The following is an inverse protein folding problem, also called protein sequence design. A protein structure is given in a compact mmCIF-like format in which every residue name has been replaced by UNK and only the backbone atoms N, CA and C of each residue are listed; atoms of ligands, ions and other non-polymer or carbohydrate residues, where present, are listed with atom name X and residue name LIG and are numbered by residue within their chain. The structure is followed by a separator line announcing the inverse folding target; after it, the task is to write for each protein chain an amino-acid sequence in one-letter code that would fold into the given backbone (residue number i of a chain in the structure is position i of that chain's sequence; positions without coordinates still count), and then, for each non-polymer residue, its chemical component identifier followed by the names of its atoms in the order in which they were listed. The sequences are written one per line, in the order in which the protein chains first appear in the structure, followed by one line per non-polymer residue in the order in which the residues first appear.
data_IF_230546843610
#
_entry.id   IF_230546843610
#
_cell.length_a   1.000
_cell.length_b   1.000
_cell.length_c   1.000
_cell.angle_alpha   90.00
_cell.angle_beta   90.00
_cell.angle_gamma   90.00
#
_symmetry.space_group_name_H-M   'P 1'
#
loop_
_entity.id
_entity.type
_entity.pdbx_description
1 polymer ?
#
# COMPACT_ATOMS: atom_id res chain seq x y z
N UNK A 1 1.76 -7.34 6.72
CA UNK A 1 1.79 -6.14 5.55
C UNK A 1 1.79 -5.03 6.69
N UNK A 2 2.80 -4.13 6.33
CA UNK A 2 3.84 -3.19 6.78
C UNK A 2 3.24 -1.42 6.03
N UNK A 3 2.87 -0.91 5.88
CA UNK A 3 2.21 0.34 5.77
C UNK A 3 2.63 1.40 6.15
N UNK A 4 3.36 1.95 5.14
CA UNK A 4 4.03 3.77 6.03
C UNK A 4 2.87 5.09 5.14
N UNK A 5 2.52 5.54 6.36
CA UNK A 5 1.38 7.07 6.15
C UNK A 5 2.22 7.87 6.43
N UNK A 6 2.47 8.86 5.40
CA UNK A 6 2.90 10.08 5.46
C UNK A 6 2.57 11.59 4.83
N UNK A 7 2.08 12.46 5.87
CA UNK A 7 1.76 13.32 5.78
C UNK A 7 1.66 14.46 6.85
N UNK A 8 1.69 15.53 6.79
CA UNK A 8 2.40 16.35 8.23
C UNK A 8 0.87 16.77 8.62
N UNK A 9 -0.35 16.44 8.38
CA UNK A 9 -1.62 16.49 9.00
C UNK A 9 -1.69 15.31 9.88
N UNK A 10 -1.41 15.45 10.94
CA UNK A 10 -1.62 14.72 12.52
C UNK A 10 -3.03 13.95 12.27
N UNK A 11 -3.97 15.17 11.90
CA UNK A 11 -5.37 14.72 12.24
C UNK A 11 -5.86 13.50 11.07
N UNK A 12 -5.45 14.08 9.91
CA UNK A 12 -5.44 13.12 8.85
C UNK A 12 -4.94 11.68 9.06
N UNK A 13 -3.95 11.62 9.01
CA UNK A 13 -3.36 10.61 9.61
C UNK A 13 -3.86 9.63 10.26
N UNK A 14 -4.43 10.12 11.81
CA UNK A 14 -5.62 9.27 12.31
C UNK A 14 -6.61 8.87 11.87
N UNK A 15 -6.94 9.78 11.21
CA UNK A 15 -8.34 9.59 9.99
C UNK A 15 -8.27 7.94 9.32
N UNK A 16 -6.92 8.50 8.23
CA UNK A 16 -6.80 7.51 7.46
C UNK A 16 -6.28 5.80 8.32
N UNK A 17 -5.65 6.46 9.16
CA UNK A 17 -5.03 4.88 9.77
C UNK A 17 -6.52 4.65 10.84
N UNK A 18 -7.45 4.98 11.23
CA UNK A 18 -8.51 3.91 11.35
C UNK A 18 -9.28 3.67 10.15
N UNK A 19 -9.78 4.34 9.47
CA UNK A 19 -10.24 3.41 7.79
C UNK A 19 -9.71 2.55 7.44
N UNK A 20 -8.36 2.45 7.41
CA UNK A 20 -7.37 1.29 6.99
C UNK A 20 -7.66 0.11 8.06
N UNK A 21 -8.24 0.31 9.38
CA UNK A 21 -7.87 -0.53 10.31
C UNK A 21 -9.53 -1.04 10.66
N UNK A 22 -10.78 -0.06 10.25
CA UNK A 22 -12.24 -0.92 9.80
C UNK A 22 -12.14 -1.34 8.76
N UNK A 23 -11.29 -1.18 7.87
CA UNK A 23 -11.26 -2.36 6.86
C UNK A 23 -10.98 -3.33 6.82
N UNK A 24 -9.54 -3.79 7.94
CA UNK A 24 -8.78 -4.72 8.20
C UNK A 24 -9.87 -5.59 9.13
N UNK A 25 -10.43 -4.86 9.99
CA UNK A 25 -11.67 -5.73 10.83
C UNK A 25 -12.70 -6.13 10.19
N UNK A 26 -13.08 -5.58 8.90
CA UNK A 26 -14.24 -6.16 8.08
C UNK A 26 -14.10 -7.49 7.35
N UNK A 27 -12.44 -7.17 7.06
CA UNK A 27 -11.84 -8.46 6.38
C UNK A 27 -11.59 -9.42 7.17
N UNK A 28 -11.21 -9.53 8.67
CA UNK A 28 -10.51 -10.28 9.13
C UNK A 28 -8.76 -10.08 8.92
N UNK A 29 -8.55 -9.09 8.72
CA UNK A 29 -7.24 -9.34 8.36
C UNK A 29 -6.53 -7.97 9.79
N UNK A 30 -7.37 -7.89 10.50
CA UNK A 30 -6.60 -7.08 12.21
C UNK A 30 -4.85 -7.58 12.12
N UNK A 31 -4.73 -8.86 12.57
CA UNK A 31 -3.41 -9.19 12.81
C UNK A 31 -2.19 -9.49 11.96
N UNK A 32 -2.65 -8.82 10.73
CA UNK A 32 -1.88 -9.05 9.64
C UNK A 32 -1.32 -7.48 9.11
N UNK A 33 -1.83 -6.22 9.61
CA UNK A 33 -1.62 -5.12 9.35
C UNK A 33 -0.66 -4.43 10.58
N UNK A 34 0.13 -3.67 9.93
CA UNK A 34 1.16 -2.79 10.53
C UNK A 34 1.02 -1.24 10.24
N UNK A 35 1.03 -0.37 10.83
CA UNK A 35 1.16 0.82 10.17
C UNK A 35 2.09 1.64 10.90
N UNK A 36 2.93 2.52 10.33
CA UNK A 36 3.73 3.67 10.63
C UNK A 36 3.81 5.07 10.16
N UNK A 37 3.07 5.62 11.32
CA UNK A 37 2.96 7.19 10.30
C UNK A 37 4.46 7.98 10.45
N UNK A 38 4.52 8.82 9.82
CA UNK A 38 5.27 9.61 9.38
C UNK A 38 4.80 11.32 9.22
N UNK A 39 5.33 12.15 9.85
CA UNK A 39 4.84 13.76 9.60
C UNK A 39 5.78 14.28 8.64
N UNK A 40 6.74 13.77 8.49
CA UNK A 40 7.59 14.27 7.10
C UNK A 40 8.40 13.47 6.20
N UNK A 41 8.77 13.92 5.18
CA UNK A 41 9.15 13.16 3.96
C UNK A 41 11.11 12.27 4.72
N UNK A 42 11.37 13.09 5.57
CA UNK A 42 12.83 13.19 6.01
C UNK A 42 12.86 11.83 7.12
N UNK A 43 11.81 12.59 7.91
CA UNK A 43 11.51 10.83 9.01
C UNK A 43 11.46 9.44 7.90
N UNK A 44 10.14 9.93 7.23
CA UNK A 44 10.22 8.45 6.32
C UNK A 44 11.24 7.72 5.59
N UNK A 45 12.13 8.55 4.82
CA UNK A 45 12.97 8.23 4.35
C UNK A 45 14.28 8.02 5.25
N UNK A 46 14.46 8.45 6.23
CA UNK A 46 15.65 8.31 7.17
C UNK A 46 14.73 6.79 8.05
N UNK A 47 13.73 6.61 8.45
CA UNK A 47 13.50 5.40 8.58
C UNK A 47 13.73 3.94 7.67
N UNK A 48 13.22 4.24 6.07
CA UNK A 48 13.17 3.58 4.92
C UNK A 48 14.97 3.03 4.76
N UNK A 49 15.74 4.34 5.19
CA UNK A 49 17.40 3.99 4.85
C UNK A 49 18.21 3.06 6.40
N UNK A 50 17.02 2.86 7.08
CA UNK A 50 17.85 2.46 8.44
C UNK A 50 16.99 0.82 8.34
N UNK A 51 16.27 0.35 7.14
CA UNK A 51 16.10 -0.72 7.01
C UNK A 51 14.79 -1.37 7.51
N UNK A 52 13.99 -0.02 7.35
CA UNK A 52 12.16 -0.68 7.86
C UNK A 52 11.91 -0.83 6.61
N UNK A 53 11.13 -2.30 6.82
CA UNK A 53 10.08 -2.65 5.81
C UNK A 53 9.03 -2.12 5.35
N UNK A 54 8.43 -1.91 4.49
CA UNK A 54 7.32 -1.54 3.88
C UNK A 54 6.73 -1.78 2.65
N UNK A 55 5.89 -2.06 2.84
CA UNK A 55 4.94 -3.42 1.37
C UNK A 55 3.93 -2.53 1.00
N UNK A 56 3.35 -0.97 1.60
CA UNK A 56 2.49 -0.15 0.93
C UNK A 56 3.34 1.24 1.39
N UNK A 57 2.88 2.33 0.46
CA UNK A 57 3.13 3.94 0.76
C UNK A 57 1.62 4.40 0.31
N UNK A 58 1.31 4.90 1.68
CA UNK A 58 -0.05 6.60 1.08
C UNK A 58 1.16 7.68 1.49
N UNK A 59 0.91 8.55 0.70
CA UNK A 59 1.85 9.30 0.73
C UNK A 59 1.05 10.87 0.50
N UNK A 60 1.11 11.70 0.78
CA UNK A 60 0.64 13.31 0.64
C UNK A 60 2.33 13.69 -0.38
N UNK A 61 1.76 14.42 -1.21
CA UNK A 61 2.55 15.56 -2.61
C UNK A 61 3.33 16.35 -1.74
N UNK A 62 2.21 16.77 -1.10
CA UNK A 62 2.82 18.54 -0.41
C UNK A 62 3.03 18.30 0.87
N UNK A 63 4.32 17.53 1.30
CA UNK A 63 4.47 17.99 2.94
C UNK A 63 5.35 18.80 2.95
N UNK A 64 5.35 19.72 3.82
CA UNK A 64 6.42 20.71 4.13
C UNK A 64 7.66 20.32 4.49
N UNK A 65 9.01 20.70 3.79
CA UNK A 65 10.27 20.57 4.12
C UNK A 65 10.99 21.11 3.13
N UNK A 66 12.31 19.87 3.23
CA UNK A 66 12.99 20.14 2.26
C UNK A 66 12.76 19.19 0.85
N UNK A 67 11.78 18.41 0.86
CA UNK A 67 11.71 17.25 -0.13
C UNK A 67 10.47 17.26 -0.04
N UNK A 68 9.79 17.37 -1.37
CA UNK A 68 8.01 16.59 -1.47
C UNK A 68 7.79 15.27 -1.69
N UNK A 69 6.51 14.68 -1.37
CA UNK A 69 6.29 13.46 -1.45
C UNK A 69 6.69 12.80 -3.58
N UNK A 70 6.62 13.65 -3.39
CA UNK A 70 7.01 13.20 -5.29
C UNK A 70 8.64 12.56 -5.25
N UNK A 71 9.12 13.48 -4.47
CA UNK A 71 10.71 13.32 -4.50
C UNK A 71 11.05 11.89 -3.71
N UNK A 72 10.53 11.99 -2.38
CA UNK A 72 10.72 10.50 -1.53
C UNK A 72 10.03 9.05 -2.40
N UNK A 73 8.87 9.65 -3.26
CA UNK A 73 8.23 8.52 -3.97
C UNK A 73 9.46 7.97 -5.12
N UNK A 74 10.05 9.06 -5.56
CA UNK A 74 10.97 8.58 -6.82
C UNK A 74 12.14 7.68 -6.09
N UNK A 75 12.89 8.24 -4.70
CA UNK A 75 13.82 7.36 -4.24
C UNK A 75 13.48 6.46 -3.54
N UNK A 76 12.42 6.01 -2.89
CA UNK A 76 11.94 4.57 -2.99
C UNK A 76 11.93 3.81 -4.14
N UNK A 77 11.32 3.92 -4.97
CA UNK A 77 10.61 3.29 -6.13
C UNK A 77 12.39 3.04 -7.34
N UNK A 78 13.26 3.84 -7.32
CA UNK A 78 14.86 3.42 -7.52
C UNK A 78 15.61 2.67 -6.75
N UNK A 79 15.03 2.27 -5.63
CA UNK A 79 15.49 1.32 -4.61
C UNK A 79 15.06 0.11 -4.90
N UNK A 80 13.13 0.51 -4.92
CA UNK A 80 12.16 -1.10 -5.01
C UNK A 80 11.21 -0.64 -5.27
N UNK A 81 11.17 -0.80 -6.60
CA UNK A 81 9.91 -0.62 -7.81
C UNK A 81 8.66 -1.44 -7.58
N UNK A 82 8.76 -2.64 -6.65
CA UNK A 82 7.73 -3.12 -6.47
C UNK A 82 6.99 -2.74 -5.37
N UNK A 83 7.37 -1.78 -4.22
CA UNK A 83 6.19 -1.18 -3.72
C UNK A 83 5.42 -0.19 -4.32
N UNK A 84 4.17 -0.16 -3.79
CA UNK A 84 2.66 0.14 -4.48
C UNK A 84 2.57 1.39 -3.54
N UNK A 85 2.67 2.27 -4.44
CA UNK A 85 2.35 4.04 -3.82
C UNK A 85 1.32 4.36 -3.95
N UNK A 86 0.24 5.44 -2.91
CA UNK A 86 -0.65 5.33 -3.20
C UNK A 86 -0.65 7.32 -2.85
N UNK A 87 -0.77 8.00 -3.41
CA UNK A 87 -0.68 8.95 -3.68
C UNK A 87 -2.04 9.79 -2.87
N UNK A 88 -2.27 10.73 -1.63
CA UNK A 88 -3.22 11.34 -1.70
C UNK A 88 -2.77 12.65 -1.17
N UNK A 89 -3.89 13.34 -1.80
CA UNK A 89 -3.50 14.76 -1.49
C UNK A 89 -4.85 15.76 -1.96
N UNK A 90 -4.48 17.00 -2.05
CA UNK A 90 -5.93 17.85 -2.10
C UNK A 90 -5.24 18.66 -3.57
N UNK A 91 -4.65 18.01 -4.16
CA UNK A 91 -4.21 19.00 -5.78
C UNK A 91 -4.00 17.85 -6.68
N UNK A 92 -5.30 18.11 -6.96
CA UNK A 92 -5.52 17.08 -8.99
C UNK A 92 -4.32 17.08 -9.41
N UNK A 93 -3.37 18.56 -10.29
CA UNK A 93 -2.73 19.11 -10.88
C UNK A 93 -1.37 17.84 -11.06
N UNK A 94 -0.94 17.25 -9.45
CA UNK A 94 -0.14 16.40 -9.71
C UNK A 94 0.03 14.60 -9.99
N UNK A 95 -1.85 14.57 -10.30
CA UNK A 95 -1.86 13.42 -10.91
C UNK A 95 -1.45 12.58 -11.97
N UNK A 96 -1.17 13.83 -13.08
CA UNK A 96 -0.33 13.57 -14.47
C UNK A 96 1.05 13.30 -13.80
N UNK A 97 1.62 13.55 -12.79
CA UNK A 97 3.28 13.31 -12.69
C UNK A 97 3.01 12.45 -11.93
N UNK A 98 2.48 11.62 -11.51
CA UNK A 98 2.34 10.12 -10.68
C UNK A 98 2.23 8.81 -11.57
N UNK A 99 1.55 8.99 -12.93
CA UNK A 99 1.87 7.78 -13.21
C UNK A 99 3.34 7.36 -13.96
N UNK A 100 4.46 8.80 -13.66
CA UNK A 100 5.87 8.61 -14.14
C UNK A 100 6.60 7.36 -13.32
N UNK A 101 5.52 7.24 -12.01
CA UNK A 101 6.33 6.62 -10.85
C UNK A 101 5.31 5.31 -10.40
N UNK A 102 4.70 4.37 -11.19
CA UNK A 102 3.74 3.08 -11.77
C UNK A 102 2.46 3.38 -10.23
N UNK A 103 2.42 4.69 -9.62
CA UNK A 103 1.33 5.09 -8.48
C UNK A 103 0.42 3.98 -8.43
N UNK A 104 0.39 3.64 -7.46
CA UNK A 104 -1.31 2.28 -7.49
C UNK A 104 -2.43 2.99 -7.65
N UNK A 105 -2.67 4.39 -6.80
CA UNK A 105 -3.87 4.86 -7.54
C UNK A 105 -3.45 6.42 -6.77
N UNK A 106 -4.69 7.27 -7.19
CA UNK A 106 -4.23 8.93 -7.13
C UNK A 106 -5.81 8.91 -6.10
N UNK A 107 -5.83 9.19 -4.65
CA UNK A 107 -6.85 9.72 -4.05
C UNK A 107 -6.60 11.42 -3.54
N UNK A 108 -7.70 11.82 -4.06
CA UNK A 108 -8.07 13.54 -3.50
C UNK A 108 -8.65 13.41 -2.16
N UNK A 109 -7.82 14.51 -1.41
CA UNK A 109 -8.69 14.47 0.20
C UNK A 109 -9.75 15.40 -0.22
N UNK A 110 -10.83 15.73 0.95
CA UNK A 110 -11.08 14.26 1.82
C UNK A 110 -11.16 12.93 1.26
N UNK A 111 -10.42 11.58 1.80
CA UNK A 111 -10.86 10.65 0.95
C UNK A 111 -11.89 9.99 1.50
N UNK A 112 -12.85 8.82 1.13
CA UNK A 112 -13.59 8.33 1.62
C UNK A 112 -13.49 7.39 2.10
N UNK A 113 -14.35 6.48 3.09
CA UNK A 113 -14.07 5.32 3.06
C UNK A 113 -14.07 3.89 2.36
N UNK A 114 -14.62 4.34 1.39
CA UNK A 114 -14.97 3.84 0.16
C UNK A 114 -13.56 3.57 -0.63
N UNK A 115 -12.93 4.48 -0.91
CA UNK A 115 -11.62 4.54 -1.32
C UNK A 115 -10.27 3.87 -1.22
N UNK A 116 -10.48 3.95 0.40
CA UNK A 116 -9.85 3.74 0.98
C UNK A 116 -9.73 1.80 1.06
N UNK A 117 -10.82 1.54 1.11
CA UNK A 117 -11.60 0.22 1.04
C UNK A 117 -10.87 -0.58 -0.12
N UNK A 118 -11.18 0.30 -1.22
CA UNK A 118 -10.40 -0.37 -2.71
C UNK A 118 -9.22 0.02 -3.09
N UNK A 119 -8.51 0.71 -1.97
CA UNK A 119 -7.18 0.64 -2.21
C UNK A 119 -6.46 -1.19 -1.67
N UNK A 120 -6.99 -0.87 -0.73
CA UNK A 120 -6.76 -1.83 0.70
C UNK A 120 -7.04 -2.95 -0.06
N UNK A 121 -7.57 -3.41 -0.89
CA UNK A 121 -8.57 -4.68 -1.04
C UNK A 121 -7.07 -5.08 -2.36
N UNK A 122 -6.86 -3.99 -3.18
CA UNK A 122 -6.03 -4.41 -4.51
C UNK A 122 -4.41 -4.24 -3.39
N UNK A 123 -4.19 -3.75 -2.23
CA UNK A 123 -2.69 -3.83 -1.82
C UNK A 123 -2.66 -4.94 -0.98
N UNK A 124 -3.39 -5.85 -0.71
CA UNK A 124 -3.77 -6.80 0.23
C UNK A 124 -3.31 -7.84 -0.62
N UNK A 125 -4.62 -8.30 -1.71
CA UNK A 125 -4.14 -9.17 -2.83
C UNK A 125 -2.60 -9.43 -3.25
N UNK A 126 -2.67 -8.36 -3.66
CA UNK A 126 -0.98 -8.04 -4.26
C UNK A 126 0.30 -8.47 -3.16
N UNK A 127 -0.01 -7.80 -2.01
CA UNK A 127 1.07 -8.71 -0.79
C UNK A 127 0.61 -9.98 -0.39
N UNK A 128 -0.45 -10.78 -0.66
CA UNK A 128 -0.81 -11.96 -0.65
C UNK A 128 0.06 -12.97 -1.60
N UNK A 129 -0.34 -12.47 -2.31
CA UNK A 129 0.88 -12.90 -3.65
C UNK A 129 1.85 -12.73 -3.84
N UNK A 130 2.99 -12.45 -3.12
CA UNK A 130 4.20 -12.32 -3.01
C UNK A 130 4.62 -12.71 -1.36
N UNK A 131 3.75 -12.74 -0.68
CA UNK A 131 4.68 -13.32 1.21
C UNK A 131 3.98 -14.87 0.96
N UNK A 132 2.75 -15.17 0.06
CA UNK A 132 2.59 -16.67 0.47
C UNK A 132 2.77 -17.51 -0.55
N UNK A 133 3.08 -18.82 -0.27
CA UNK A 133 3.92 -19.85 -1.29
C UNK A 133 2.51 -20.21 -1.63
N UNK A 134 2.13 -20.08 -2.66
CA UNK A 134 0.64 -20.01 -3.75
C UNK A 134 1.20 -21.49 -4.65
N UNK A 135 0.47 -22.23 -4.95
CA UNK A 135 0.30 -23.21 -6.35
C UNK A 135 -0.43 -22.46 -7.33
N UNK A 136 -0.41 -22.07 -8.63
CA UNK A 136 -0.78 -21.59 -9.30
C UNK A 136 -1.48 -23.07 -10.62
N UNK A 137 -2.89 -22.58 -10.26
CA UNK A 137 -3.90 -23.71 -11.37
C UNK A 137 -4.07 -22.82 -12.72
N UNK A 138 -4.05 -23.22 -13.57
CA UNK A 138 -4.42 -22.72 -14.67
C UNK A 138 -5.45 -23.66 -14.97
N UNK A 139 -6.58 -22.94 -15.24
CA UNK A 139 -7.79 -23.46 -15.21
C UNK A 139 -8.32 -23.06 -17.33
N UNK A 140 -8.87 -23.41 -18.09
CA UNK A 140 -9.18 -22.46 -19.39
C UNK A 140 -9.49 -21.54 -19.64
N UNK A 141 -10.25 -21.16 -18.41
CA UNK A 141 -10.90 -19.59 -18.01
C UNK A 141 -9.91 -18.48 -17.54
N UNK A 142 -9.41 -19.06 -16.60
CA UNK A 142 -8.55 -17.68 -15.59
C UNK A 142 -7.37 -18.90 -14.51
N UNK A 143 -7.19 -18.20 -14.24
CA UNK A 143 -5.47 -18.32 -13.62
C UNK A 143 -6.26 -18.17 -11.85
N UNK A 144 -6.14 -19.42 -11.33
CA UNK A 144 -6.49 -19.39 -9.69
C UNK A 144 -5.27 -19.80 -8.64
N UNK A 145 -5.43 -18.55 -8.14
CA UNK A 145 -3.77 -18.58 -6.82
C UNK A 145 -4.57 -19.55 -5.64
N UNK A 146 -3.89 -20.66 -5.72
CA UNK A 146 -4.48 -21.28 -3.99
C UNK A 146 -2.99 -21.14 -2.91
N UNK A 147 -3.12 -20.50 -1.69
CA UNK A 147 -1.92 -20.35 -0.59
C UNK A 147 -1.76 -21.69 -0.32
N UNK A 148 -0.93 -22.20 -0.44
CA UNK A 148 -0.35 -23.55 0.33
C UNK A 148 -0.74 -23.91 1.88
N UNK A 149 -1.24 -22.83 2.29
CA UNK A 149 -1.95 -23.04 3.94
C UNK A 149 -3.44 -23.15 4.19
N UNK A 150 -3.58 -23.44 2.55
CA UNK A 150 -5.30 -23.43 2.78
C UNK A 150 -5.55 -25.25 1.68
N UNK A 151 -4.45 -25.65 1.27
CA UNK A 151 -4.57 -26.92 0.73
C UNK A 151 -4.39 -28.08 1.81
N UNK A 152 -5.38 -28.54 1.96
CA UNK A 152 -5.76 -29.77 2.56
C UNK A 152 -4.80 -31.10 2.19
N UNK A 153 -5.10 -31.26 1.01
CA UNK A 153 -4.05 -32.16 -0.10
C UNK A 153 -4.53 -32.26 -1.13
N UNK A 154 -3.86 -32.29 -1.80
CA UNK A 154 -4.03 -32.78 -3.47
C UNK A 154 -4.59 -34.09 -4.21
N UNK A 155 -5.26 -34.53 -4.67
CA UNK A 155 -5.36 -35.77 -5.01
C UNK A 155 -5.44 -35.83 -6.72
N UNK A 156 -4.86 -36.76 -8.05
CA UNK A 156 -4.33 -36.83 -8.89
C UNK A 156 -5.81 -37.84 -9.09
N UNK A 157 -6.55 -37.69 -10.37
CA UNK A 157 -7.33 -38.69 -10.99
C UNK A 157 -6.95 -38.69 -12.02
N UNK A 158 -6.04 -39.71 -12.54
CA UNK A 158 -5.70 -40.58 -13.83
C UNK A 158 -6.98 -40.81 -14.63
#
# INVERSE_FOLDING_TARGET
MNLALCDDEQVFLNSLSKKIMDWARRAGHTRGIIIHTFSSSEELLEAWQHGMIIDALFLDIQIPGEMSGLTVAKEIHQINEHIPIVFITSYSEYAMEGYKFNALRFLHKPVSDQAVFECMDILWHRWLLRHTDCIMIHLPTQLLHLPMDLILYVESSG
#
